data_IF_897050467245
#
_entry.id   IF_897050467245
#
_cell.length_a   1.000
_cell.length_b   1.000
_cell.length_c   1.000
_cell.angle_alpha   90.00
_cell.angle_beta   90.00
_cell.angle_gamma   90.00
#
_symmetry.space_group_name_H-M   'P 1'
#
loop_
_entity.id
_entity.type
_entity.pdbx_description
1 polymer ?
#
# COMPACT_ATOMS: atom_id res chain seq x y z
N UNK A 1 3.06 32.36 -54.56
CA UNK A 1 3.14 32.70 -53.61
C UNK A 1 1.76 32.15 -52.90
N UNK A 2 1.92 30.20 -52.58
CA UNK A 2 0.62 29.62 -51.85
C UNK A 2 0.75 30.05 -50.46
N UNK A 3 -0.04 30.35 -49.84
CA UNK A 3 -0.67 30.50 -48.27
C UNK A 3 -0.46 29.39 -47.69
N UNK A 4 0.49 29.48 -46.66
CA UNK A 4 0.19 27.98 -45.73
C UNK A 4 -0.82 28.08 -44.71
N UNK A 5 -1.37 26.95 -44.57
CA UNK A 5 -2.59 26.85 -44.10
C UNK A 5 -2.37 27.14 -42.55
N UNK A 6 -3.39 27.95 -42.16
CA UNK A 6 -3.13 28.33 -40.43
C UNK A 6 -3.06 27.10 -39.50
N UNK A 7 -2.40 27.01 -38.59
CA UNK A 7 -2.23 25.16 -37.57
C UNK A 7 -2.90 25.34 -36.68
N UNK A 8 -3.83 24.45 -36.55
CA UNK A 8 -5.47 23.89 -36.07
C UNK A 8 -5.18 24.55 -34.37
N UNK A 9 -6.22 24.97 -34.03
CA UNK A 9 -6.13 25.66 -32.68
C UNK A 9 -6.13 24.88 -31.84
N UNK A 10 -5.36 25.13 -30.59
CA UNK A 10 -5.08 23.77 -29.31
C UNK A 10 -6.64 23.85 -28.88
N UNK A 11 -6.93 22.27 -28.55
CA UNK A 11 -8.06 22.21 -27.65
C UNK A 11 -8.20 22.84 -26.86
N UNK A 12 -9.48 23.35 -25.98
CA UNK A 12 -9.71 23.93 -24.82
C UNK A 12 -9.52 23.22 -23.43
N UNK A 13 -8.78 24.57 -22.76
CA UNK A 13 -7.95 23.59 -21.26
C UNK A 13 -9.35 22.79 -20.92
N UNK A 14 -9.13 21.81 -19.92
CA UNK A 14 -10.52 21.08 -19.60
C UNK A 14 -11.07 21.92 -18.33
N UNK A 15 -12.46 22.30 -18.49
CA UNK A 15 -13.06 23.13 -17.33
C UNK A 15 -13.00 22.43 -15.97
N UNK A 16 -12.78 21.36 -15.76
CA UNK A 16 -12.43 21.11 -14.21
C UNK A 16 -11.14 21.61 -13.90
N UNK A 17 -11.47 22.83 -13.26
CA UNK A 17 -10.63 23.35 -12.24
C UNK A 17 -11.62 23.00 -11.15
N UNK A 18 -11.21 22.56 -9.77
CA UNK A 18 -12.82 21.97 -9.23
C UNK A 18 -12.74 23.33 -7.97
N UNK A 19 -13.50 24.16 -8.34
CA UNK A 19 -14.31 25.24 -7.55
C UNK A 19 -14.06 24.39 -5.92
N UNK A 20 -12.67 24.85 -5.60
CA UNK A 20 -12.66 25.12 -4.06
C UNK A 20 -13.23 26.31 -3.60
N UNK A 21 -14.45 26.30 -3.65
CA UNK A 21 -14.91 27.85 -2.95
C UNK A 21 -14.60 27.78 -1.74
N UNK A 22 -13.57 28.86 -1.24
CA UNK A 22 -12.92 29.19 -0.09
C UNK A 22 -14.37 29.55 0.37
N UNK A 23 -15.19 28.92 1.81
CA UNK A 23 -16.30 29.59 2.38
C UNK A 23 -15.99 31.31 2.48
N UNK A 24 -16.84 31.62 3.01
CA UNK A 24 -16.70 33.27 2.75
C UNK A 24 -16.23 33.83 4.54
N UNK A 25 -16.07 32.83 5.41
CA UNK A 25 -15.46 33.13 6.80
C UNK A 25 -14.35 31.98 7.36
N UNK A 26 -13.17 31.89 6.85
CA UNK A 26 -12.43 31.08 7.04
C UNK A 26 -11.97 30.54 8.42
N UNK A 27 -11.72 31.47 9.43
CA UNK A 27 -11.86 31.97 10.81
C UNK A 27 -12.98 31.13 11.98
N UNK A 28 -14.21 31.22 10.83
CA UNK A 28 -15.49 30.26 11.55
C UNK A 28 -15.42 28.87 10.95
N UNK A 29 -14.38 27.94 10.56
CA UNK A 29 -14.64 26.92 10.05
C UNK A 29 -14.28 26.04 11.68
N UNK A 30 -14.97 25.39 12.28
CA UNK A 30 -15.05 24.41 13.29
C UNK A 30 -13.84 23.12 12.94
N UNK A 31 -12.98 24.01 13.19
CA UNK A 31 -11.25 23.49 13.52
C UNK A 31 -11.27 22.21 14.98
N UNK A 32 -10.88 21.71 14.49
CA UNK A 32 -10.58 20.37 15.73
C UNK A 32 -10.35 21.07 16.69
N UNK A 33 -9.14 22.03 17.03
CA UNK A 33 -8.97 23.03 17.03
C UNK A 33 -9.79 23.27 18.75
N UNK A 34 -11.11 24.27 17.80
CA UNK A 34 -11.89 24.52 18.80
C UNK A 34 -12.92 23.74 18.80
N UNK A 35 -13.30 22.70 18.51
CA UNK A 35 -13.77 21.36 19.04
C UNK A 35 -13.03 20.52 20.24
N UNK A 36 -11.96 20.76 20.02
CA UNK A 36 -11.39 20.25 21.71
C UNK A 36 -10.95 21.27 22.60
N UNK A 37 -10.54 22.35 22.23
CA UNK A 37 -10.88 23.07 23.29
C UNK A 37 -12.34 23.69 23.46
N UNK A 38 -13.27 23.59 23.04
CA UNK A 38 -14.60 23.30 23.84
C UNK A 38 -14.82 22.32 24.34
N UNK A 39 -14.55 21.11 24.32
CA UNK A 39 -15.11 19.99 24.91
C UNK A 39 -13.95 19.97 26.18
N UNK A 40 -12.88 20.10 25.93
CA UNK A 40 -11.99 20.12 27.39
C UNK A 40 -12.22 21.46 28.31
N UNK A 41 -12.26 22.72 27.67
CA UNK A 41 -12.80 24.09 28.45
C UNK A 41 -13.90 23.93 29.03
N UNK A 42 -15.40 23.33 28.53
CA UNK A 42 -16.68 22.91 28.87
C UNK A 42 -16.58 21.74 30.09
N UNK A 43 -15.66 21.00 29.98
CA UNK A 43 -15.43 20.01 30.91
C UNK A 43 -15.10 20.18 32.37
N UNK A 44 -13.67 20.90 32.10
CA UNK A 44 -12.88 21.86 33.17
C UNK A 44 -13.87 22.79 33.88
N UNK A 45 -14.70 23.52 33.10
CA UNK A 45 -15.53 24.71 33.73
C UNK A 45 -16.10 23.97 34.89
N UNK A 46 -17.06 22.64 34.27
CA UNK A 46 -18.32 21.70 34.86
C UNK A 46 -17.49 21.29 35.73
N UNK A 47 -15.95 20.89 36.25
CA UNK A 47 -14.94 20.31 37.13
C UNK A 47 -15.12 21.34 38.35
N UNK A 48 -14.70 23.02 37.47
CA UNK A 48 -14.50 23.68 38.80
C UNK A 48 -15.85 24.16 39.44
N UNK A 49 -16.63 24.01 38.73
CA UNK A 49 -18.25 24.19 39.74
C UNK A 49 -18.58 23.48 40.39
N UNK A 50 -18.05 22.00 40.19
CA UNK A 50 -18.96 20.39 40.90
C UNK A 50 -17.59 20.72 42.35
N UNK A 51 -16.14 20.96 42.00
CA UNK A 51 -15.45 21.23 42.98
C UNK A 51 -15.97 22.14 44.34
N UNK A 52 -16.17 23.23 43.29
CA UNK A 52 -16.17 24.78 44.40
C UNK A 52 -17.09 24.52 44.99
N UNK A 53 -18.42 23.51 44.58
CA UNK A 53 -19.61 23.11 45.18
C UNK A 53 -19.39 22.36 46.17
N UNK A 54 -18.56 21.41 45.91
CA UNK A 54 -18.10 20.39 46.88
C UNK A 54 -17.28 21.20 48.00
N UNK A 55 -16.72 21.74 47.85
CA UNK A 55 -15.86 22.58 48.51
C UNK A 55 -16.52 23.47 49.94
N UNK A 56 -17.27 24.30 49.07
CA UNK A 56 -18.42 25.14 50.17
C UNK A 56 -19.18 24.20 50.33
N UNK A 57 -19.88 23.18 50.69
CA UNK A 57 -20.66 22.45 51.69
C UNK A 57 -19.72 21.79 52.52
N UNK A 58 -18.98 21.34 52.35
CA UNK A 58 -17.52 20.89 53.44
C UNK A 58 -17.44 22.08 54.39
N UNK A 59 -17.03 23.56 53.82
CA UNK A 59 -16.68 24.44 54.60
C UNK A 59 -18.10 25.11 55.29
N UNK A 60 -19.36 24.92 54.38
CA UNK A 60 -20.84 25.45 55.75
C UNK A 60 -20.70 24.11 56.27
N UNK A 61 -20.41 22.95 56.48
CA UNK A 61 -20.67 21.48 57.20
C UNK A 61 -19.63 21.81 58.79
N UNK A 62 -18.31 22.28 57.82
CA UNK A 62 -17.35 22.11 59.04
C UNK A 62 -17.49 23.62 59.78
N UNK A 63 -17.88 24.56 59.45
CA UNK A 63 -18.42 25.78 60.29
C UNK A 63 -19.83 25.58 60.78
N UNK A 64 -20.52 25.07 60.50
CA UNK A 64 -22.06 24.53 61.46
C UNK A 64 -21.34 23.60 62.64
N UNK A 65 -20.52 23.25 62.28
CA UNK A 65 -20.05 21.96 63.42
C UNK A 65 -18.67 22.92 64.61
N UNK A 66 -18.06 23.64 63.99
CA UNK A 66 -17.20 24.83 64.37
C UNK A 66 -18.08 25.65 65.01
N UNK A 67 -19.24 25.91 65.04
CA UNK A 67 -19.84 27.49 65.84
C UNK A 67 -20.84 26.80 66.83
N UNK A 68 -20.70 25.51 67.48
CA UNK A 68 -21.24 25.22 68.60
C UNK A 68 -20.05 25.46 69.99
N UNK A 69 -20.62 25.88 71.23
CA UNK A 69 -19.45 26.14 71.76
C UNK A 69 -19.37 24.94 72.09
N UNK A 70 -17.80 24.63 72.18
CA UNK A 70 -17.07 23.48 72.81
C UNK A 70 -17.24 23.12 74.09
N UNK A 71 -18.40 23.47 74.83
CA UNK A 71 -18.61 23.33 76.58
C UNK A 71 -20.05 23.59 76.88
N UNK A 72 -20.53 22.58 77.48
CA UNK A 72 -21.82 22.89 78.22
C UNK A 72 -21.82 23.32 79.42
N UNK A 73 -22.55 24.29 80.19
CA UNK A 73 -22.89 24.64 81.52
C UNK A 73 -23.86 23.66 82.44
N UNK A 74 -23.77 22.45 82.89
CA UNK A 74 -24.29 22.08 83.87
C UNK A 74 -24.07 22.12 85.16
N UNK A 75 -25.17 22.34 86.01
CA UNK A 75 -25.10 22.37 86.90
C UNK A 75 -23.84 23.74 88.10
N UNK A 76 -23.52 24.91 87.02
CA UNK A 76 -22.69 25.40 87.48
C UNK A 76 -21.33 24.87 86.99
N UNK A 77 -20.81 23.48 86.45
CA UNK A 77 -19.50 23.33 85.71
C UNK A 77 -19.40 23.42 84.44
N UNK A 78 -18.43 23.91 84.08
CA UNK A 78 -18.20 23.92 82.77
C UNK A 78 -17.64 22.76 82.26
N UNK A 79 -18.20 22.01 81.25
CA UNK A 79 -17.85 20.34 80.70
C UNK A 79 -17.48 20.74 79.43
N UNK A 80 -17.06 19.98 78.78
CA UNK A 80 -16.79 19.51 77.55
C UNK A 80 -16.14 18.11 77.07
N UNK A 81 -17.02 17.90 75.89
CA UNK A 81 -16.77 16.69 75.75
C UNK A 81 -15.28 16.63 74.58
N UNK A 82 -15.00 17.60 74.54
CA UNK A 82 -13.73 17.44 72.86
C UNK A 82 -12.30 18.00 74.01
N UNK A 83 -12.37 18.69 75.48
CA UNK A 83 -11.41 19.61 75.99
C UNK A 83 -11.44 18.81 77.49
N UNK A 84 -9.92 18.44 78.06
CA UNK A 84 -9.91 18.96 79.49
C UNK A 84 -9.98 20.44 80.10
N UNK A 85 -11.43 21.14 80.61
CA UNK A 85 -11.16 22.23 81.20
C UNK A 85 -10.82 21.66 82.56
N UNK A 86 -10.07 22.72 83.31
CA UNK A 86 -9.85 22.64 84.58
C UNK A 86 -10.68 23.51 85.78
N UNK A 87 -11.30 22.83 87.09
CA UNK A 87 -12.85 23.12 86.93
C UNK A 87 -12.55 24.01 88.51
N UNK A 88 -11.08 24.13 89.03
CA UNK A 88 -10.67 24.99 90.07
C UNK A 88 -9.71 25.76 89.81
N UNK A 89 -9.17 26.42 88.92
CA UNK A 89 -8.06 27.05 88.28
C UNK A 89 -8.31 28.86 88.32
N UNK A 90 -7.29 29.39 88.11
CA UNK A 90 -7.47 30.47 87.98
C UNK A 90 -7.72 31.50 86.65
N UNK A 91 -8.30 32.58 86.98
CA UNK A 91 -9.44 33.17 85.44
C UNK A 91 -7.90 32.74 84.09
N UNK A 92 -7.31 33.01 84.31
CA UNK A 92 -6.01 33.21 83.71
C UNK A 92 -5.43 31.78 82.99
N UNK A 93 -5.77 31.14 83.70
CA UNK A 93 -5.26 29.47 83.34
C UNK A 93 -6.51 28.83 82.95
N UNK A 94 -7.74 29.53 83.43
CA UNK A 94 -9.05 28.77 82.86
C UNK A 94 -9.37 29.45 81.15
N UNK A 95 -8.61 30.93 80.65
CA UNK A 95 -8.50 31.70 79.40
C UNK A 95 -8.04 30.88 79.06
N UNK A 96 -6.29 30.40 79.30
CA UNK A 96 -5.51 30.07 78.35
C UNK A 96 -6.26 28.31 78.22
N UNK A 97 -6.69 27.75 78.65
CA UNK A 97 -7.13 26.22 78.76
C UNK A 97 -8.37 26.51 77.49
N UNK A 98 -9.27 27.49 77.88
CA UNK A 98 -10.20 27.39 76.98
C UNK A 98 -9.53 28.02 75.61
N UNK A 99 -8.79 28.91 75.22
CA UNK A 99 -8.01 29.38 73.97
C UNK A 99 -7.29 28.35 73.39
N UNK A 100 -6.73 27.46 73.87
CA UNK A 100 -5.59 26.12 73.79
C UNK A 100 -7.21 25.31 73.36
N UNK A 101 -8.58 25.23 73.94
CA UNK A 101 -9.19 23.83 73.08
C UNK A 101 -9.75 24.83 71.61
N UNK A 102 -10.07 25.78 71.97
CA UNK A 102 -10.92 26.53 70.47
C UNK A 102 -9.79 26.54 69.56
N UNK A 103 -8.41 26.80 70.04
CA UNK A 103 -7.39 26.06 68.70
C UNK A 103 -7.30 24.84 68.27
N UNK A 104 -7.40 23.87 69.25
CA UNK A 104 -7.14 22.85 68.81
C UNK A 104 -8.57 22.28 68.07
N UNK A 105 -9.64 22.47 68.16
CA UNK A 105 -10.69 22.15 67.38
C UNK A 105 -10.84 22.69 66.66
N UNK A 106 -9.98 23.88 66.29
CA UNK A 106 -10.03 24.77 64.73
C UNK A 106 -9.01 23.70 63.68
N UNK A 107 -7.95 23.65 64.57
CA UNK A 107 -7.11 22.80 63.58
C UNK A 107 -7.59 21.55 63.19
N UNK A 108 -8.66 20.29 63.90
CA UNK A 108 -9.06 19.34 63.85
C UNK A 108 -10.00 19.55 62.42
N UNK A 109 -11.06 21.01 62.66
CA UNK A 109 -11.50 21.02 61.43
C UNK A 109 -10.76 21.52 59.93
N UNK A 110 -9.89 22.21 60.14
CA UNK A 110 -9.34 22.08 59.14
C UNK A 110 -8.57 21.10 58.57
N UNK A 111 -7.89 20.10 59.37
CA UNK A 111 -7.06 19.27 58.60
C UNK A 111 -8.35 18.01 57.97
N UNK A 112 -9.31 18.40 58.65
CA UNK A 112 -10.58 17.39 58.24
C UNK A 112 -11.25 17.64 56.72
N UNK A 113 -11.29 19.40 56.75
CA UNK A 113 -11.70 19.77 56.10
C UNK A 113 -11.11 19.80 54.30
N UNK A 114 -9.62 19.94 54.96
CA UNK A 114 -7.90 19.82 54.13
C UNK A 114 -8.23 18.24 53.31
N UNK A 115 -8.06 17.44 54.51
CA UNK A 115 -8.68 15.97 53.67
C UNK A 115 -9.75 15.60 53.34
N UNK A 116 -10.73 15.88 53.35
CA UNK A 116 -11.86 15.50 52.31
C UNK A 116 -11.70 16.26 50.87
N UNK A 117 -11.38 17.73 51.23
CA UNK A 117 -11.17 18.34 49.74
C UNK A 117 -10.04 18.33 48.74
N UNK A 118 -9.13 17.15 49.65
CA UNK A 118 -7.88 16.39 48.73
C UNK A 118 -8.41 15.25 48.39
N UNK A 119 -9.45 14.70 48.76
CA UNK A 119 -10.09 13.25 48.17
C UNK A 119 -11.31 13.54 47.16
N UNK A 120 -11.89 14.47 47.59
CA UNK A 120 -12.67 14.98 46.54
C UNK A 120 -12.02 15.63 45.12
N UNK A 121 -11.06 15.89 45.26
CA UNK A 121 -9.96 17.29 44.62
C UNK A 121 -9.32 15.59 43.48
N UNK A 122 -8.79 14.50 43.94
CA UNK A 122 -8.62 13.73 43.30
C UNK A 122 -9.48 12.40 42.61
N UNK A 123 -10.70 12.42 43.41
CA UNK A 123 -11.60 12.02 42.78
C UNK A 123 -12.40 12.46 41.65
N UNK A 124 -12.02 13.53 41.52
CA UNK A 124 -12.64 14.33 40.62
C UNK A 124 -12.02 14.63 39.73
N UNK A 125 -10.50 14.59 39.80
CA UNK A 125 -8.96 14.81 38.49
C UNK A 125 -9.31 13.26 37.97
N UNK A 126 -9.30 12.48 38.21
CA UNK A 126 -9.58 10.89 38.34
C UNK A 126 -11.12 10.75 37.02
N UNK A 127 -11.92 11.12 37.37
CA UNK A 127 -13.20 11.46 36.78
C UNK A 127 -12.82 11.66 35.27
N UNK A 128 -12.38 13.15 35.41
CA UNK A 128 -11.73 14.20 34.68
C UNK A 128 -10.76 13.79 33.38
N UNK A 129 -9.77 13.38 34.02
CA UNK A 129 -8.61 12.47 32.92
C UNK A 129 -9.48 11.38 31.80
N UNK A 130 -10.44 10.37 32.72
CA UNK A 130 -11.18 9.72 32.23
C UNK A 130 -12.32 9.99 31.33
N UNK A 131 -12.45 11.11 31.54
CA UNK A 131 -13.62 11.58 30.84
C UNK A 131 -13.12 12.38 29.43
N UNK A 132 -11.61 13.36 29.48
CA UNK A 132 -10.41 13.44 28.22
C UNK A 132 -10.01 12.70 27.38
N UNK A 133 -9.59 11.86 28.29
CA UNK A 133 -8.94 10.14 27.50
C UNK A 133 -9.78 9.82 26.42
N UNK A 134 -10.90 9.29 26.63
CA UNK A 134 -12.25 9.14 25.77
C UNK A 134 -12.90 10.08 24.67
N UNK A 135 -12.75 11.02 25.03
CA UNK A 135 -13.27 12.11 24.20
C UNK A 135 -12.16 12.14 23.26
N UNK A 136 -10.56 12.63 23.80
CA UNK A 136 -9.55 12.52 22.86
C UNK A 136 -9.24 11.22 21.67
N UNK A 137 -9.80 10.23 22.09
CA UNK A 137 -9.92 8.75 21.56
C UNK A 137 -11.12 9.13 20.60
N UNK A 138 -11.82 9.37 20.69
CA UNK A 138 -13.17 9.38 20.05
C UNK A 138 -13.02 10.66 19.30
N UNK A 139 -12.17 11.96 19.20
CA UNK A 139 -11.91 12.91 18.06
C UNK A 139 -10.55 12.76 16.91
N UNK A 140 -9.60 11.79 17.63
CA UNK A 140 -8.43 11.27 17.11
C UNK A 140 -8.82 9.98 15.90
N UNK A 141 -10.01 9.24 16.69
CA UNK A 141 -10.12 7.78 16.16
C UNK A 141 -10.55 8.09 14.43
N UNK A 142 -11.13 9.01 13.56
CA UNK A 142 -10.68 9.34 11.90
C UNK A 142 -9.36 9.13 11.57
N UNK A 143 -8.48 9.43 12.23
CA UNK A 143 -6.58 9.72 11.76
C UNK A 143 -5.84 7.96 11.62
N UNK A 144 -6.93 7.02 12.35
CA UNK A 144 -6.72 5.77 12.49
C UNK A 144 -6.98 5.00 11.41
N UNK A 145 -8.64 5.26 10.47
CA UNK A 145 -9.07 5.06 9.56
C UNK A 145 -8.26 5.23 8.48
N UNK A 146 -7.62 6.83 8.16
CA UNK A 146 -6.93 6.94 7.13
C UNK A 146 -5.50 6.42 7.03
N UNK A 147 -4.67 6.40 8.32
CA UNK A 147 -4.10 5.44 8.58
C UNK A 147 -4.20 3.81 7.84
N UNK A 148 -4.74 3.57 8.09
CA UNK A 148 -5.34 1.84 7.74
C UNK A 148 -5.66 1.85 6.15
N UNK A 149 -6.27 2.95 5.57
CA UNK A 149 -6.77 2.95 3.98
C UNK A 149 -4.77 3.47 3.88
N UNK A 150 -4.73 3.95 3.68
CA UNK A 150 -3.15 4.57 3.25
C UNK A 150 -2.49 3.31 3.03
N UNK A 151 -2.31 2.58 4.21
CA UNK A 151 -1.43 1.01 3.83
C UNK A 151 -1.88 0.04 3.31
N UNK A 152 -3.38 0.10 3.19
CA UNK A 152 -3.90 -0.48 1.88
C UNK A 152 -3.90 -0.61 0.54
N UNK A 153 -4.16 0.76 0.41
CA UNK A 153 -3.78 1.36 -0.96
C UNK A 153 -2.45 1.56 -1.50
N UNK A 154 -0.96 1.16 -0.42
CA UNK A 154 0.20 0.89 -1.07
C UNK A 154 0.56 -0.49 -1.76
N UNK A 155 -0.41 -1.46 -1.75
CA UNK A 155 -0.18 -2.93 -1.98
C UNK A 155 -1.06 -2.89 -2.56
N UNK A 156 -2.27 -2.97 -3.41
CA UNK A 156 -2.83 -3.89 -4.05
C UNK A 156 -4.49 -3.77 -4.38
N UNK A 157 -4.65 -1.75 -4.21
CA UNK A 157 -6.05 -1.44 -4.15
C UNK A 157 -6.32 0.01 -4.41
N UNK A 158 -6.19 0.45 -6.00
CA UNK A 158 -6.12 2.38 -5.97
C UNK A 158 -8.07 2.67 -5.87
N UNK A 159 -9.46 1.58 -6.23
CA UNK A 159 -10.18 2.33 -5.97
C UNK A 159 -10.80 2.59 -4.52
N UNK A 160 -10.00 2.15 -3.55
CA UNK A 160 -10.81 2.14 -2.59
C UNK A 160 -10.58 3.74 -1.92
N UNK A 161 -11.53 4.19 -1.20
CA UNK A 161 -11.22 5.51 -0.66
C UNK A 161 -11.64 5.70 0.81
N UNK A 162 -10.87 6.70 1.62
CA UNK A 162 -11.26 6.97 2.60
C UNK A 162 -13.02 7.26 2.92
N UNK A 163 -13.88 8.35 2.64
CA UNK A 163 -14.70 8.66 2.39
C UNK A 163 -15.38 8.66 3.58
N UNK A 164 -14.89 9.73 4.32
CA UNK A 164 -14.67 10.37 5.91
C UNK A 164 -15.71 11.25 6.41
N UNK A 165 -16.84 10.15 6.57
CA UNK A 165 -17.77 11.18 7.19
C UNK A 165 -17.26 12.06 8.40
N UNK A 166 -18.14 13.44 8.55
CA UNK A 166 -17.92 14.28 9.62
C UNK A 166 -18.42 15.85 9.27
N UNK A 167 -17.59 16.11 10.40
CA UNK A 167 -17.80 18.12 9.86
C UNK A 167 -16.69 17.97 9.35
N UNK A 168 -16.81 19.47 8.75
CA UNK A 168 -15.78 19.79 7.71
C UNK A 168 -14.50 20.73 8.58
N UNK A 169 -13.87 19.76 9.40
CA UNK A 169 -12.51 20.16 9.88
C UNK A 169 -11.30 19.60 9.16
N UNK A 170 -10.26 20.10 9.92
CA UNK A 170 -8.96 19.51 9.14
C UNK A 170 -8.44 17.87 9.08
N UNK A 171 -9.56 17.34 9.77
CA UNK A 171 -9.08 15.56 9.06
C UNK A 171 -10.17 15.66 8.24
N UNK A 172 -11.17 16.19 7.68
CA UNK A 172 -11.57 15.67 6.96
C UNK A 172 -11.32 16.19 5.50
N UNK A 173 -11.02 17.50 5.48
CA UNK A 173 -9.80 18.27 4.85
C UNK A 173 -9.01 17.27 4.32
N UNK A 174 -8.02 16.67 5.31
CA UNK A 174 -7.00 15.75 4.89
C UNK A 174 -7.52 14.75 4.44
N UNK A 175 -8.67 13.88 4.67
CA UNK A 175 -8.98 12.71 4.01
C UNK A 175 -9.68 12.92 2.77
N UNK A 176 -9.91 14.38 2.28
CA UNK A 176 -10.25 14.67 0.89
C UNK A 176 -9.23 14.78 0.09
N UNK A 177 -8.33 15.53 0.50
CA UNK A 177 -7.07 15.43 -0.08
C UNK A 177 -5.90 14.60 -0.71
N UNK A 178 -6.42 13.25 0.59
CA UNK A 178 -5.94 11.77 0.08
C UNK A 178 -7.11 11.38 -0.94
N UNK A 179 -7.98 11.40 -0.79
CA UNK A 179 -9.03 10.51 -1.86
C UNK A 179 -8.76 11.83 -3.15
N UNK A 180 -8.23 12.71 -3.38
CA UNK A 180 -8.35 13.40 -4.67
C UNK A 180 -7.24 13.21 -5.34
N UNK A 181 -5.87 13.02 -4.73
CA UNK A 181 -5.05 12.19 -4.74
C UNK A 181 -4.80 10.61 -5.46
N UNK A 182 -5.59 9.90 -4.86
CA UNK A 182 -5.98 8.55 -5.09
C UNK A 182 -6.90 8.31 -6.62
N UNK A 183 -7.78 9.46 -6.71
CA UNK A 183 -8.22 9.78 -7.61
C UNK A 183 -7.30 10.11 -8.89
N UNK A 184 -6.45 10.74 -9.05
CA UNK A 184 -5.30 11.32 -9.84
C UNK A 184 -4.57 10.03 -10.52
N UNK A 185 -4.27 9.36 -9.04
CA UNK A 185 -3.58 8.21 -9.62
C UNK A 185 -4.69 7.27 -10.25
N UNK A 186 -5.49 6.92 -10.43
CA UNK A 186 -6.52 5.98 -10.37
C UNK A 186 -6.38 6.56 -11.80
N UNK A 187 -6.71 7.93 -12.59
CA UNK A 187 -7.00 8.29 -13.60
C UNK A 187 -5.81 8.14 -14.35
N UNK A 188 -4.47 8.31 -14.00
CA UNK A 188 -3.20 8.37 -14.15
C UNK A 188 -3.10 6.79 -15.06
N UNK A 189 -3.63 5.60 -14.43
CA UNK A 189 -3.45 4.23 -14.29
C UNK A 189 -4.06 4.06 -15.63
N UNK A 190 -5.40 4.03 -15.04
CA UNK A 190 -6.09 3.73 -16.23
C UNK A 190 -5.85 4.41 -17.51
N UNK A 191 -5.55 5.91 -17.97
CA UNK A 191 -4.90 6.63 -18.98
C UNK A 191 -3.91 5.79 -19.67
N UNK A 192 -2.78 5.09 -18.54
CA UNK A 192 -1.98 4.48 -19.65
C UNK A 192 -2.30 3.39 -19.89
N UNK A 193 -3.60 2.55 -19.07
CA UNK A 193 -4.12 0.93 -19.49
C UNK A 193 -4.42 1.53 -20.79
N UNK A 194 -5.23 2.47 -20.97
CA UNK A 194 -6.01 2.51 -22.55
C UNK A 194 -4.65 3.52 -23.32
N UNK A 195 -3.78 3.65 -23.34
CA UNK A 195 -2.89 4.11 -24.32
C UNK A 195 -2.19 2.92 -24.71
N UNK A 196 -1.80 2.00 -23.66
CA UNK A 196 -1.15 0.59 -24.04
C UNK A 196 -2.17 -0.42 -24.79
N UNK A 197 -3.36 -0.18 -24.30
CA UNK A 197 -4.34 -0.94 -25.33
C UNK A 197 -4.62 -0.48 -26.74
N UNK A 198 -4.89 0.79 -26.73
CA UNK A 198 -4.61 1.57 -28.19
C UNK A 198 -3.95 1.59 -28.79
N UNK A 199 -2.63 1.69 -28.44
CA UNK A 199 -1.00 1.60 -28.98
C UNK A 199 -0.80 -0.02 -29.70
N UNK A 200 -1.19 -0.82 -29.35
CA UNK A 200 -1.60 -2.40 -29.61
C UNK A 200 -1.67 -2.46 -30.83
N UNK A 201 -3.49 -2.22 -31.00
CA UNK A 201 -3.78 -2.06 -32.02
C UNK A 201 -3.52 -1.34 -33.36
N UNK A 202 -3.10 0.03 -33.10
CA UNK A 202 -2.35 0.84 -33.69
C UNK A 202 -1.45 0.32 -34.67
N UNK A 203 -0.51 -0.24 -33.96
CA UNK A 203 0.84 -0.57 -34.05
C UNK A 203 0.92 -1.95 -34.68
N UNK A 204 -0.14 -2.86 -34.61
CA UNK A 204 -0.35 -4.19 -34.89
C UNK A 204 -1.02 -4.27 -36.71
N UNK A 205 -1.47 -3.31 -36.86
CA UNK A 205 -2.30 -3.22 -38.31
C UNK A 205 -1.12 -2.79 -38.99
N UNK A 206 -0.25 -1.84 -39.23
CA UNK A 206 0.57 -1.65 -40.45
C UNK A 206 1.43 -2.34 -40.70
N UNK A 207 2.00 -2.91 -39.24
CA UNK A 207 3.32 -4.48 -39.47
C UNK A 207 2.51 -5.70 -40.19
N UNK A 208 1.22 -6.01 -39.73
CA UNK A 208 0.50 -7.27 -40.41
C UNK A 208 0.06 -7.26 -42.34
N UNK A 209 -0.09 -5.65 -42.50
CA UNK A 209 0.00 -5.10 -44.05
C UNK A 209 1.44 -5.15 -44.51
N UNK A 210 2.30 -4.46 -43.66
CA UNK A 210 3.50 -4.81 -44.46
C UNK A 210 4.27 -6.06 -44.70
N UNK A 211 3.68 -7.10 -43.51
CA UNK A 211 4.11 -8.61 -43.68
C UNK A 211 3.24 -8.87 -44.85
N UNK A 212 2.11 -8.83 -45.06
CA UNK A 212 1.40 -9.54 -45.95
C UNK A 212 1.49 -8.65 -47.65
N UNK A 213 2.28 -7.47 -47.79
CA UNK A 213 2.62 -6.79 -48.66
C UNK A 213 4.07 -7.73 -49.61
N UNK A 214 5.11 -7.94 -48.12
CA UNK A 214 6.30 -8.40 -48.40
C UNK A 214 6.19 -9.89 -49.03
N UNK A 215 4.70 -10.83 -48.22
CA UNK A 215 4.91 -11.87 -48.09
C UNK A 215 4.43 -12.16 -50.18
N UNK A 216 3.01 -11.56 -50.51
CA UNK A 216 2.48 -11.38 -51.58
C UNK A 216 3.79 -11.40 -52.79
N UNK A 217 4.62 -10.04 -52.57
CA UNK A 217 5.71 -9.92 -53.71
C UNK A 217 6.97 -11.00 -53.21
N UNK A 218 7.08 -11.57 -52.10
CA UNK A 218 7.94 -12.80 -52.29
C UNK A 218 7.32 -14.07 -52.89
N UNK A 219 6.35 -14.30 -53.13
CA UNK A 219 6.01 -15.22 -53.56
C UNK A 219 5.46 -15.34 -55.07
N UNK A 220 5.81 -14.11 -55.91
CA UNK A 220 5.95 -13.87 -57.34
C UNK A 220 6.75 -14.98 -57.88
N UNK A 221 6.70 -16.29 -58.61
CA UNK A 221 8.11 -16.67 -59.15
C UNK A 221 8.78 -16.15 -60.41
N UNK A 222 8.09 -15.03 -61.15
CA UNK A 222 9.12 -14.72 -61.82
C UNK A 222 10.12 -13.22 -61.45
N UNK A 223 9.51 -12.86 -59.72
CA UNK A 223 10.64 -11.90 -59.30
C UNK A 223 12.05 -12.14 -59.45
N UNK A 224 12.95 -11.05 -59.38
CA UNK A 224 14.36 -11.00 -59.68
C UNK A 224 14.87 -11.86 -58.49
N UNK A 225 15.85 -12.58 -58.53
CA UNK A 225 16.51 -13.17 -57.47
C UNK A 225 17.07 -11.92 -56.27
N UNK A 226 17.55 -11.00 -56.35
CA UNK A 226 17.40 -9.99 -55.62
C UNK A 226 16.29 -9.22 -54.84
N UNK A 227 15.06 -9.42 -55.75
CA UNK A 227 14.08 -8.71 -54.88
C UNK A 227 13.67 -9.94 -53.75
N UNK A 228 13.66 -11.16 -53.98
CA UNK A 228 13.52 -12.45 -53.07
C UNK A 228 14.47 -11.86 -51.86
N UNK A 229 15.61 -11.64 -52.29
CA UNK A 229 16.77 -11.33 -50.86
C UNK A 229 16.20 -10.33 -50.12
N UNK A 230 15.81 -9.07 -50.75
CA UNK A 230 15.76 -7.79 -50.23
C UNK A 230 14.17 -8.42 -49.81
N UNK A 231 12.87 -8.75 -49.95
CA UNK A 231 12.23 -9.26 -49.46
C UNK A 231 11.91 -10.08 -48.35
N UNK A 232 13.24 -10.92 -48.27
CA UNK A 232 13.34 -11.83 -47.03
C UNK A 232 14.01 -10.96 -45.79
N UNK A 233 14.65 -9.87 -46.34
CA UNK A 233 15.51 -9.20 -45.25
C UNK A 233 14.36 -8.20 -44.62
N UNK A 234 13.99 -7.69 -45.29
CA UNK A 234 12.33 -6.84 -45.16
C UNK A 234 11.34 -7.73 -44.18
N UNK A 235 11.49 -9.06 -43.90
CA UNK A 235 10.29 -9.68 -43.41
C UNK A 235 10.52 -9.92 -42.17
N UNK A 236 12.04 -10.38 -41.81
CA UNK A 236 13.00 -10.61 -40.77
C UNK A 236 13.03 -9.43 -40.25
N UNK A 237 13.16 -7.68 -40.75
CA UNK A 237 13.28 -6.86 -40.26
C UNK A 237 11.69 -6.76 -39.32
N UNK A 238 10.45 -6.96 -40.44
CA UNK A 238 9.30 -6.66 -40.15
C UNK A 238 8.85 -7.59 -38.95
N UNK A 239 9.29 -8.55 -38.66
CA UNK A 239 9.01 -9.24 -37.66
C UNK A 239 9.47 -9.26 -36.39
N UNK A 240 10.62 -8.50 -36.64
CA UNK A 240 11.90 -7.99 -34.90
C UNK A 240 11.05 -7.05 -34.86
N UNK A 241 10.35 -6.06 -35.48
CA UNK A 241 9.73 -5.19 -35.11
C UNK A 241 8.42 -5.59 -34.55
N UNK A 242 7.23 -6.56 -34.69
CA UNK A 242 6.02 -7.32 -34.23
C UNK A 242 6.61 -7.72 -33.16
N UNK A 243 7.69 -8.13 -32.62
CA UNK A 243 8.40 -8.93 -31.29
C UNK A 243 8.48 -7.78 -30.63
N UNK A 244 8.92 -6.70 -30.76
CA UNK A 244 9.36 -5.85 -30.43
C UNK A 244 8.16 -4.98 -29.90
N UNK A 245 7.09 -4.31 -30.10
CA UNK A 245 6.08 -3.85 -30.15
C UNK A 245 5.51 -4.89 -29.33
N UNK A 246 5.03 -5.94 -30.00
CA UNK A 246 4.02 -7.15 -28.62
C UNK A 246 4.87 -7.27 -27.47
N UNK A 247 6.39 -6.89 -27.49
CA UNK A 247 6.97 -7.24 -26.17
C UNK A 247 6.99 -5.93 -25.45
N UNK A 248 6.80 -5.14 -25.78
CA UNK A 248 6.87 -3.82 -25.41
C UNK A 248 5.37 -3.14 -24.53
N UNK A 249 4.32 -3.85 -25.31
CA UNK A 249 3.01 -3.94 -25.01
C UNK A 249 2.81 -4.31 -24.02
N UNK A 250 3.14 -6.19 -24.12
CA UNK A 250 2.93 -7.26 -23.30
C UNK A 250 3.57 -6.65 -21.53
N UNK A 251 4.84 -5.90 -21.73
CA UNK A 251 5.08 -5.59 -20.82
C UNK A 251 4.62 -4.63 -19.69
N UNK A 252 3.95 -3.60 -20.63
CA UNK A 252 3.53 -2.60 -20.23
C UNK A 252 1.59 -2.69 -19.64
N UNK A 253 1.29 -3.95 -19.80
CA UNK A 253 0.10 -4.68 -19.39
C UNK A 253 0.36 -5.28 -18.66
N UNK A 254 1.29 -6.28 -18.54
CA UNK A 254 2.00 -7.00 -17.26
C UNK A 254 2.29 -6.87 -16.24
N UNK A 255 2.43 -5.02 -16.09
CA UNK A 255 2.42 -4.27 -14.76
C UNK A 255 1.43 -3.98 -14.32
N UNK A 256 0.20 -4.04 -14.95
CA UNK A 256 -1.13 -4.16 -13.99
C UNK A 256 -1.76 -5.53 -13.41
N UNK A 257 -2.76 -5.02 -12.48
CA UNK A 257 -3.62 -6.45 -11.98
C UNK A 257 -4.64 -7.41 -13.32
N UNK A 258 -3.79 -8.86 -13.01
CA UNK A 258 -4.69 -9.35 -13.57
C UNK A 258 -6.33 -9.54 -13.53
N UNK A 259 -6.92 -9.05 -14.27
CA UNK A 259 -8.52 -8.56 -14.06
C UNK A 259 -9.35 -10.15 -14.53
N UNK A 260 -9.11 -11.00 -15.16
CA UNK A 260 -10.00 -12.26 -15.47
C UNK A 260 -8.42 -13.77 -14.83
N UNK A 261 -8.92 -13.78 -13.77
CA UNK A 261 -7.96 -15.23 -13.44
C UNK A 261 -9.05 -16.67 -13.69
N UNK A 262 -8.65 -17.45 -14.62
CA UNK A 262 -9.12 -18.89 -14.22
C UNK A 262 -7.95 -20.25 -13.89
N UNK A 263 -8.39 -21.32 -13.95
CA UNK A 263 -7.99 -22.04 -13.67
C UNK A 263 -6.92 -22.42 -14.74
N UNK A 264 -5.72 -22.29 -14.85
CA UNK A 264 -4.59 -22.70 -15.98
C UNK A 264 -3.92 -23.87 -14.93
N UNK A 265 -4.02 -25.13 -16.00
CA UNK A 265 -2.69 -26.30 -15.47
C UNK A 265 -1.37 -25.68 -16.09
N UNK A 266 -0.15 -25.69 -15.45
CA UNK A 266 0.78 -25.15 -16.12
C UNK A 266 1.35 -26.82 -16.44
N UNK A 267 1.20 -28.00 -16.47
CA UNK A 267 1.57 -28.72 -17.34
C UNK A 267 1.21 -29.02 -18.86
N UNK A 268 0.09 -28.17 -19.22
CA UNK A 268 -0.63 -28.22 -20.16
C UNK A 268 -0.12 -26.69 -20.96
N UNK A 269 0.39 -25.44 -20.38
CA UNK A 269 0.93 -24.71 -20.71
C UNK A 269 2.46 -24.83 -20.78
N UNK A 270 3.06 -25.55 -20.54
CA UNK A 270 4.28 -25.73 -20.49
C UNK A 270 4.11 -27.03 -21.90
N UNK A 271 3.36 -27.99 -21.94
CA UNK A 271 3.63 -28.96 -23.36
C UNK A 271 2.89 -27.74 -24.79
N UNK A 272 2.12 -27.10 -24.33
CA UNK A 272 2.21 -26.39 -25.53
C UNK A 272 3.08 -25.36 -26.06
N UNK A 273 4.23 -24.43 -24.86
CA UNK A 273 5.11 -24.16 -25.52
C UNK A 273 6.36 -25.48 -25.58
N UNK A 274 6.51 -26.31 -25.68
CA UNK A 274 7.48 -26.85 -26.25
C UNK A 274 6.99 -27.66 -27.80
N UNK A 275 5.75 -27.94 -28.09
CA UNK A 275 5.35 -27.92 -29.19
C UNK A 275 5.19 -26.71 -30.31
N UNK A 276 5.16 -25.56 -29.95
CA UNK A 276 5.67 -24.49 -30.34
C UNK A 276 7.48 -23.89 -30.73
N UNK A 277 8.06 -24.90 -29.86
CA UNK A 277 9.50 -24.62 -29.94
C UNK A 277 10.12 -25.94 -30.84
N UNK A 278 9.60 -26.98 -31.09
CA UNK A 278 9.97 -28.19 -31.66
C UNK A 278 10.50 -28.19 -32.69
N UNK A 279 10.33 -27.58 -33.65
CA UNK A 279 10.82 -27.52 -34.94
C UNK A 279 12.23 -26.62 -34.73
N UNK A 280 12.33 -25.73 -34.35
CA UNK A 280 13.39 -25.23 -33.77
C UNK A 280 14.27 -25.96 -33.20
N UNK A 281 13.70 -26.92 -31.61
CA UNK A 281 14.94 -27.68 -31.48
C UNK A 281 15.48 -28.52 -32.05
N UNK A 282 14.60 -29.07 -32.79
CA UNK A 282 15.05 -30.10 -33.86
C UNK A 282 16.38 -29.75 -34.68
N UNK A 283 16.13 -28.67 -35.56
CA UNK A 283 17.02 -27.86 -36.45
C UNK A 283 18.61 -27.54 -36.07
N UNK A 284 18.16 -27.56 -33.78
CA UNK A 284 19.22 -27.17 -33.32
C UNK A 284 20.12 -28.34 -32.39
N UNK A 285 19.12 -29.61 -32.66
CA UNK A 285 19.44 -31.17 -32.08
C UNK A 285 19.62 -30.67 -30.85
N UNK A 286 18.71 -30.20 -30.15
CA UNK A 286 18.36 -29.83 -29.29
C UNK A 286 16.87 -31.07 -28.44
N UNK A 287 17.32 -31.67 -27.42
CA UNK A 287 16.94 -32.60 -26.85
C UNK A 287 15.73 -32.20 -25.88
N UNK A 288 14.64 -32.12 -25.97
CA UNK A 288 13.69 -31.56 -24.71
C UNK A 288 12.76 -33.07 -24.11
N UNK A 289 12.92 -32.22 -22.38
CA UNK A 289 12.86 -33.64 -21.23
C UNK A 289 12.40 -33.12 -20.51
N UNK A 290 11.66 -33.57 -19.57
CA UNK A 290 11.33 -33.63 -17.77
C UNK A 290 9.94 -33.92 -17.89
N UNK A 291 9.76 -34.02 -16.44
CA UNK A 291 8.12 -34.33 -16.01
C UNK A 291 7.35 -33.09 -15.93
N UNK A 292 6.06 -33.34 -16.35
CA UNK A 292 5.17 -32.35 -16.25
C UNK A 292 3.87 -33.02 -15.78
N UNK A 293 4.35 -32.40 -14.18
CA UNK A 293 3.16 -33.16 -13.34
C UNK A 293 2.09 -32.00 -13.41
N UNK A 294 0.60 -32.36 -13.22
CA UNK A 294 -0.12 -30.96 -13.25
C UNK A 294 -0.37 -30.16 -12.04
N UNK A 295 -0.11 -29.01 -12.14
CA UNK A 295 0.21 -27.68 -11.12
C UNK A 295 -1.01 -26.94 -11.90
N UNK A 296 -2.55 -26.73 -11.23
CA UNK A 296 -3.26 -25.79 -11.52
C UNK A 296 -3.39 -24.38 -10.55
N UNK A 297 -3.07 -23.25 -11.67
CA UNK A 297 -2.93 -21.82 -11.10
C UNK A 297 -4.18 -20.92 -11.40
N UNK A 298 -4.78 -20.20 -10.25
CA UNK A 298 -5.37 -19.12 -10.76
C UNK A 298 -4.73 -17.93 -11.65
N UNK A 299 -5.26 -17.36 -13.10
CA UNK A 299 -4.52 -16.69 -14.17
C UNK A 299 -4.76 -16.33 -15.30
N UNK A 300 -4.00 -15.90 -16.01
CA UNK A 300 -4.70 -15.63 -17.58
C UNK A 300 -3.46 -16.69 -18.21
N UNK A 301 -4.16 -17.74 -19.11
CA UNK A 301 -3.57 -18.74 -19.83
C UNK A 301 -2.43 -17.96 -20.73
N UNK A 302 -3.19 -17.19 -21.19
CA UNK A 302 -2.28 -16.41 -22.41
C UNK A 302 -0.80 -16.04 -21.92
N UNK A 303 -0.89 -15.33 -21.11
CA UNK A 303 0.34 -14.92 -19.95
C UNK A 303 1.04 -15.94 -19.78
N UNK A 304 0.56 -17.18 -19.18
CA UNK A 304 1.45 -18.15 -18.46
C UNK A 304 1.86 -19.12 -19.68
N UNK A 305 1.17 -19.23 -21.06
CA UNK A 305 1.93 -19.55 -21.66
C UNK A 305 2.98 -18.53 -22.77
N UNK A 306 3.01 -17.55 -22.52
CA UNK A 306 3.96 -16.62 -22.66
C UNK A 306 5.06 -16.85 -22.03
N UNK A 307 4.76 -16.83 -20.92
CA UNK A 307 5.95 -16.93 -19.95
C UNK A 307 6.73 -18.69 -19.98
N UNK A 308 6.12 -19.63 -20.28
CA UNK A 308 6.75 -21.67 -20.80
C UNK A 308 7.70 -20.82 -22.38
N UNK A 309 6.53 -20.64 -23.23
CA UNK A 309 7.07 -19.89 -24.38
C UNK A 309 8.71 -19.42 -24.34
N UNK A 310 8.75 -17.70 -23.64
CA UNK A 310 9.86 -17.24 -23.55
C UNK A 310 11.29 -18.06 -22.69
N UNK A 311 11.09 -19.00 -21.90
CA UNK A 311 11.88 -19.52 -21.24
C UNK A 311 12.19 -20.58 -21.71
N UNK A 312 11.63 -21.45 -22.65
CA UNK A 312 11.53 -22.50 -23.40
C UNK A 312 12.42 -22.31 -24.54
N UNK A 313 12.01 -21.41 -25.25
CA UNK A 313 12.94 -20.19 -26.26
C UNK A 313 14.29 -20.21 -26.52
N UNK A 314 14.46 -19.76 -25.40
CA UNK A 314 15.73 -19.28 -24.47
C UNK A 314 16.58 -20.15 -24.38
N UNK A 315 16.21 -21.40 -23.67
CA UNK A 315 16.69 -22.33 -23.20
C UNK A 315 17.30 -22.92 -24.92
N UNK A 316 16.50 -23.46 -25.51
CA UNK A 316 16.91 -23.68 -26.52
C UNK A 316 18.02 -23.07 -27.54
N UNK A 317 17.60 -21.54 -27.53
CA UNK A 317 18.75 -20.48 -28.55
C UNK A 317 19.87 -20.83 -27.52
N UNK A 318 20.14 -20.70 -26.87
CA UNK A 318 21.70 -20.35 -25.89
C UNK A 318 22.00 -21.86 -26.04
N UNK A 319 21.63 -22.73 -26.10
CA UNK A 319 22.39 -24.27 -25.94
C UNK A 319 23.32 -24.39 -26.73
N UNK A 320 24.06 -25.50 -26.24
CA UNK A 320 25.37 -26.32 -26.54
C UNK A 320 24.92 -26.34 -27.78
N UNK A 321 25.68 -26.73 -29.03
CA UNK A 321 25.51 -27.01 -30.62
C UNK A 321 25.60 -28.58 -30.84
N UNK A 322 25.95 -29.25 -29.96
CA UNK A 322 26.33 -31.14 -29.88
C UNK A 322 25.76 -31.40 -28.36
N UNK A 323 25.01 -32.45 -28.27
CA UNK A 323 24.54 -32.63 -27.40
C UNK A 323 23.43 -31.89 -26.23
N UNK A 324 23.06 -30.50 -26.64
CA UNK A 324 22.18 -29.96 -25.48
C UNK A 324 20.80 -30.58 -25.31
N UNK A 325 20.81 -29.88 -24.66
CA UNK A 325 19.18 -30.12 -23.62
C UNK A 325 18.56 -29.43 -23.00
N UNK A 326 17.30 -29.39 -22.71
CA UNK A 326 16.28 -28.66 -22.09
C UNK A 326 15.12 -29.44 -21.17
N UNK A 327 15.44 -29.44 -19.72
CA UNK A 327 14.70 -30.03 -18.98
C UNK A 327 13.43 -29.17 -18.46
N UNK A 328 12.24 -29.44 -18.96
CA UNK A 328 11.11 -28.23 -18.49
C UNK A 328 10.25 -29.65 -17.66
N UNK A 329 9.99 -29.37 -16.28
CA UNK A 329 9.15 -29.97 -15.22
C UNK A 329 8.14 -28.81 -14.69
N UNK A 330 7.09 -29.21 -14.46
CA UNK A 330 6.18 -28.49 -13.35
C UNK A 330 5.75 -29.53 -12.41
N UNK A 331 5.74 -28.70 -11.45
CA UNK A 331 4.94 -29.61 -10.04
C UNK A 331 4.63 -28.58 -8.82
N UNK A 332 3.86 -29.02 -7.70
CA UNK A 332 3.01 -28.64 -6.78
C UNK A 332 4.03 -28.93 -5.40
N UNK A 333 4.94 -27.88 -5.09
CA UNK A 333 5.21 -27.83 -3.76
C UNK A 333 5.17 -26.66 -2.89
N UNK A 334 5.02 -27.03 -1.97
CA UNK A 334 5.11 -26.05 -0.68
C UNK A 334 3.96 -25.03 -0.33
N UNK A 335 3.04 -25.79 -1.29
CA UNK A 335 1.61 -25.09 -1.71
C UNK A 335 1.66 -23.64 -3.00
N UNK A 336 2.75 -23.90 -3.72
CA UNK A 336 3.21 -23.25 -4.95
C UNK A 336 3.33 -23.93 -5.85
N UNK A 337 2.63 -23.32 -7.35
CA UNK A 337 2.93 -24.52 -8.69
C UNK A 337 4.46 -23.58 -8.69
N UNK A 338 5.38 -24.73 -9.46
CA UNK A 338 6.21 -24.53 -9.67
C UNK A 338 6.73 -24.69 -11.05
N UNK A 339 7.18 -23.92 -11.99
CA UNK A 339 7.50 -24.61 -13.52
C UNK A 339 9.21 -24.25 -13.68
N UNK A 340 10.04 -25.44 -13.82
CA UNK A 340 11.15 -25.46 -13.76
C UNK A 340 11.70 -25.59 -15.63
N UNK A 341 12.65 -24.67 -15.87
CA UNK A 341 13.36 -24.60 -17.10
C UNK A 341 14.45 -24.80 -17.12
N UNK A 342 15.45 -26.27 -17.21
CA UNK A 342 16.65 -26.04 -17.06
C UNK A 342 17.52 -26.45 -18.30
N UNK A 343 18.57 -25.86 -18.87
CA UNK A 343 19.24 -25.88 -19.82
C UNK A 343 21.07 -26.38 -19.86
N UNK A 344 21.59 -26.68 -20.74
CA UNK A 344 22.85 -26.92 -21.52
C UNK A 344 23.19 -25.72 -21.98
N UNK A 345 24.17 -24.30 -21.41
CA UNK A 345 25.18 -23.83 -22.76
C UNK A 345 25.83 -23.01 -22.19
N UNK A 346 26.71 -22.10 -22.80
CA UNK A 346 27.48 -21.05 -22.16
C UNK A 346 27.41 -20.80 -20.69
N UNK A 347 28.66 -20.51 -20.14
CA UNK A 347 28.94 -20.55 -18.81
C UNK A 347 28.50 -19.20 -18.38
N UNK A 348 27.53 -18.67 -17.30
CA UNK A 348 26.89 -17.55 -16.93
C UNK A 348 27.43 -17.15 -15.77
N UNK A 349 27.97 -15.70 -16.00
CA UNK A 349 28.59 -15.31 -14.43
C UNK A 349 27.42 -14.84 -13.44
N UNK A 350 27.72 -15.31 -12.37
CA UNK A 350 26.64 -15.34 -11.27
C UNK A 350 26.33 -13.60 -10.84
N UNK A 351 27.10 -12.76 -11.27
CA UNK A 351 26.91 -11.49 -10.98
C UNK A 351 26.25 -10.66 -12.57
N UNK A 352 25.93 -11.27 -13.90
CA UNK A 352 24.88 -10.90 -15.02
C UNK A 352 23.41 -11.79 -14.95
N UNK A 353 23.32 -12.59 -13.79
CA UNK A 353 21.97 -13.36 -13.81
C UNK A 353 20.91 -12.44 -13.37
N UNK A 354 21.07 -10.93 -12.79
CA UNK A 354 19.98 -10.51 -12.30
C UNK A 354 19.91 -9.45 -13.34
N UNK A 355 21.31 -8.99 -14.23
CA UNK A 355 20.67 -8.48 -15.53
C UNK A 355 19.76 -8.63 -16.82
N UNK A 356 20.14 -10.34 -16.39
CA UNK A 356 19.33 -10.75 -17.99
C UNK A 356 17.54 -10.65 -17.74
N UNK A 357 16.99 -9.88 -16.63
CA UNK A 357 15.84 -9.71 -16.32
C UNK A 357 15.79 -8.23 -16.96
N UNK A 358 16.54 -7.50 -17.42
CA UNK A 358 16.50 -6.03 -17.87
C UNK A 358 16.09 -6.13 -19.48
N UNK A 359 15.11 -5.05 -19.23
CA UNK A 359 14.72 -4.85 -20.83
C UNK A 359 16.07 -4.60 -21.84
N UNK A 360 16.24 -5.09 -22.77
CA UNK A 360 17.15 -4.95 -24.18
C UNK A 360 18.33 -5.50 -23.38
N UNK A 361 18.80 -6.46 -22.58
CA UNK A 361 20.25 -7.14 -22.23
C UNK A 361 20.30 -7.94 -23.09
N UNK A 362 21.35 -7.98 -23.22
CA UNK A 362 22.23 -9.49 -23.91
C UNK A 362 23.49 -9.54 -23.55
N UNK A 363 23.92 -10.85 -23.53
CA UNK A 363 25.54 -11.01 -22.89
C UNK A 363 26.28 -10.56 -23.87
N UNK A 364 27.57 -10.25 -23.32
CA UNK A 364 28.02 -9.22 -24.57
C UNK A 364 28.74 -9.87 -25.39
N UNK A 365 28.92 -11.33 -25.40
CA UNK A 365 29.59 -12.02 -26.81
C UNK A 365 28.93 -12.25 -27.62
N UNK A 366 27.53 -11.81 -27.95
CA UNK A 366 26.53 -12.29 -29.54
C UNK A 366 26.54 -10.24 -30.42
N UNK A 367 27.05 -9.64 -30.59
CA UNK A 367 26.80 -8.49 -31.40
C UNK A 367 26.51 -9.04 -32.89
N UNK A 368 27.03 -10.18 -33.39
CA UNK A 368 27.78 -10.47 -34.95
C UNK A 368 26.70 -11.09 -35.46
N UNK A 369 25.47 -11.34 -35.03
CA UNK A 369 24.34 -12.49 -35.52
C UNK A 369 23.01 -11.81 -35.98
N UNK A 370 22.65 -10.90 -37.07
CA UNK A 370 21.52 -10.57 -37.46
C UNK A 370 20.43 -11.31 -36.87
N UNK A 371 20.38 -12.84 -36.48
CA UNK A 371 19.29 -13.43 -36.19
C UNK A 371 18.45 -14.18 -34.58
N UNK A 372 18.90 -13.24 -33.66
CA UNK A 372 18.83 -14.09 -32.60
C UNK A 372 18.14 -12.20 -31.70
N UNK A 373 16.85 -12.60 -31.27
CA UNK A 373 15.42 -11.66 -30.60
C UNK A 373 15.76 -10.71 -29.85
N UNK A 374 14.88 -9.93 -29.81
CA UNK A 374 14.87 -8.58 -29.31
C UNK A 374 15.44 -8.17 -27.64
N UNK A 375 15.43 -9.67 -26.79
CA UNK A 375 16.07 -8.76 -25.54
C UNK A 375 14.71 -8.74 -24.42
N UNK A 376 13.64 -9.26 -24.84
CA UNK A 376 12.37 -8.71 -23.88
C UNK A 376 11.87 -9.62 -23.18
N UNK A 377 12.61 -11.27 -23.43
CA UNK A 377 11.41 -12.50 -23.42
C UNK A 377 11.60 -12.43 -21.91
N UNK A 378 12.78 -12.14 -20.88
CA UNK A 378 13.01 -12.38 -19.70
C UNK A 378 12.61 -11.51 -18.97
N UNK A 379 12.07 -10.18 -19.53
CA UNK A 379 11.66 -9.04 -18.72
C UNK A 379 10.06 -9.26 -18.52
N UNK A 380 9.94 -10.16 -19.82
CA UNK A 380 8.13 -10.12 -20.11
C UNK A 380 8.01 -11.23 -19.04
N UNK A 381 8.34 -12.27 -18.82
CA UNK A 381 8.18 -14.02 -17.93
C UNK A 381 8.34 -12.90 -16.71
N UNK A 382 9.32 -12.38 -15.98
CA UNK A 382 9.27 -11.88 -15.06
C UNK A 382 8.48 -10.39 -14.83
N UNK A 383 7.70 -9.80 -15.53
CA UNK A 383 6.30 -9.09 -15.05
C UNK A 383 5.26 -9.92 -15.28
N UNK A 384 5.44 -10.56 -16.09
CA UNK A 384 4.42 -11.70 -15.93
C UNK A 384 4.32 -12.40 -15.08
N UNK A 385 5.12 -12.75 -14.22
CA UNK A 385 5.30 -13.77 -12.80
C UNK A 385 4.79 -12.85 -11.57
N UNK A 386 5.07 -11.64 -11.78
CA UNK A 386 4.56 -10.72 -10.81
C UNK A 386 3.10 -10.69 -10.66
N UNK A 387 2.39 -9.96 -11.89
CA UNK A 387 1.45 -10.29 -12.21
C UNK A 387 0.53 -11.03 -11.27
N UNK A 388 1.17 -12.33 -11.12
CA UNK A 388 0.36 -13.44 -10.78
C UNK A 388 0.33 -13.61 -9.56
N UNK A 389 1.15 -13.05 -8.77
CA UNK A 389 1.60 -12.93 -7.61
C UNK A 389 2.71 -13.82 -6.90
N UNK A 390 3.72 -14.33 -8.17
CA UNK A 390 4.44 -14.89 -7.54
C UNK A 390 5.76 -14.57 -8.22
N UNK A 391 7.03 -15.19 -8.73
CA UNK A 391 8.00 -14.49 -8.28
C UNK A 391 9.20 -15.66 -9.46
N UNK A 392 10.34 -15.03 -10.68
CA UNK A 392 11.26 -15.91 -11.25
C UNK A 392 12.36 -15.98 -10.55
N UNK A 393 13.05 -17.21 -10.70
CA UNK A 393 14.85 -16.76 -10.43
C UNK A 393 14.94 -17.26 -11.47
N UNK A 394 16.57 -17.24 -12.18
CA UNK A 394 17.48 -17.39 -12.66
C UNK A 394 19.02 -18.04 -11.87
N UNK A 395 19.28 -19.21 -11.78
CA UNK A 395 20.07 -19.95 -11.61
C UNK A 395 21.33 -20.52 -12.66
N UNK A 396 22.53 -20.29 -11.97
CA UNK A 396 23.73 -20.44 -13.17
C UNK A 396 23.65 -22.33 -12.48
N UNK A 397 24.01 -23.20 -14.02
CA UNK A 397 24.19 -24.41 -13.70
C UNK A 397 26.00 -25.11 -13.57
N UNK A 398 26.24 -25.56 -12.85
CA UNK A 398 27.25 -26.33 -12.63
C UNK A 398 27.22 -26.82 -14.39
N UNK A 399 28.47 -26.66 -14.89
CA UNK A 399 28.85 -27.40 -16.57
C UNK A 399 28.59 -26.30 -17.35
N UNK A 400 27.76 -24.95 -17.02
CA UNK A 400 27.04 -23.98 -17.60
C UNK A 400 26.16 -24.35 -18.36
N UNK A 401 25.30 -23.05 -18.57
CA UNK A 401 23.47 -23.12 -18.74
C UNK A 401 22.74 -22.67 -17.99
N UNK A 402 21.98 -22.66 -17.58
CA UNK A 402 20.62 -21.57 -16.47
C UNK A 402 20.29 -22.94 -16.14
N UNK A 403 19.32 -22.66 -14.97
CA UNK A 403 18.14 -23.37 -14.35
C UNK A 403 17.01 -21.95 -13.87
N UNK A 404 15.73 -21.72 -15.02
CA UNK A 404 14.69 -20.83 -14.52
C UNK A 404 13.84 -21.53 -13.29
N UNK A 405 13.23 -20.83 -12.56
CA UNK A 405 12.81 -21.88 -11.62
C UNK A 405 11.07 -20.49 -11.67
N UNK A 406 9.89 -20.51 -11.95
CA UNK A 406 8.87 -19.64 -12.32
C UNK A 406 7.83 -20.39 -10.78
N UNK A 407 7.74 -19.92 -10.00
CA UNK A 407 6.90 -20.34 -8.49
C UNK A 407 5.41 -19.36 -8.54
N UNK A 408 4.35 -20.05 -8.45
CA UNK A 408 2.94 -18.91 -8.49
C UNK A 408 2.10 -19.70 -7.23
N UNK A 409 1.41 -18.62 -6.97
CA UNK A 409 0.55 -18.98 -5.78
C UNK A 409 -0.58 -20.13 -6.40
N UNK A 410 -0.89 -20.84 -5.58
CA UNK A 410 -1.88 -22.13 -6.29
C UNK A 410 -3.52 -20.83 -6.34
#
# INVERSE_FOLDING_TARGET
MATTPEPPAAPPKPTWEPKQADPPYPWLRPTIRIRLTLLYGGMFLIAGIVLLSIIYMLAAQALHVGSELPFEIVSGKVTSEICSLPANASPDAFNAAMNACVNDQRKAALDTLLNRSLLALLGLSVIAFAFGYAMAGRVLSPLGRITRTARRVAGTDLTRRIELDGPDDELKELADTFDDMLDRLERAFTAQQRFVGNASHELRTPLAINRTLLEVHISDPEAPPELHQLGRTLLATNERSEQLVEGLLLLARSDNQIVERKPVDLAEVAERAIDQTRAEALARKVDIRGERESATVQGNGVLLERIALNLVQNAVRYNVPEDGWVEVTTEVRDGQALLVVSNTGPVVPAYEIDNLFEPFRRLRTERTGSDKGVGLGLSIARSVARAHGGRIIAEPREGGGLVMRVTLPL
#
